data_IF_232508991056
#
_entry.id   IF_232508991056
#
_cell.length_a   1.000
_cell.length_b   1.000
_cell.length_c   1.000
_cell.angle_alpha   90.00
_cell.angle_beta   90.00
_cell.angle_gamma   90.00
#
_symmetry.space_group_name_H-M   'P 1'
#
loop_
_entity.id
_entity.type
_entity.pdbx_description
1 polymer ?
#
# COMPACT_ATOMS: atom_id res chain seq x y z
N UNK A 1 3.28 15.32 -14.11
CA UNK A 1 1.58 15.36 -13.71
C UNK A 1 1.76 15.19 -11.96
N UNK A 2 0.92 15.96 -11.63
CA UNK A 2 0.71 16.80 -9.98
C UNK A 2 0.31 15.05 -9.23
N UNK A 3 0.94 14.53 -8.79
CA UNK A 3 0.27 13.36 -7.77
C UNK A 3 -0.98 14.06 -7.25
N UNK A 4 -1.59 12.91 -7.43
CA UNK A 4 -2.92 12.63 -7.00
C UNK A 4 -3.23 12.68 -5.33
N UNK A 5 -4.65 13.72 -4.98
CA UNK A 5 -5.00 13.51 -3.88
C UNK A 5 -5.19 12.75 -2.82
N UNK A 6 -5.06 11.52 -3.76
CA UNK A 6 -5.44 9.88 -3.63
C UNK A 6 -4.45 9.31 -3.18
N UNK A 7 -3.04 9.90 -3.72
CA UNK A 7 -2.09 9.31 -3.45
C UNK A 7 -1.08 9.35 -2.32
N UNK A 8 -1.00 10.99 -2.09
CA UNK A 8 -0.66 11.60 -1.07
C UNK A 8 -1.27 11.56 0.50
N UNK A 9 -2.61 10.50 0.19
CA UNK A 9 -3.55 10.71 1.12
C UNK A 9 -3.28 9.27 1.57
N UNK A 10 -3.14 8.07 0.65
CA UNK A 10 -2.41 6.90 0.77
C UNK A 10 -1.49 6.67 1.45
N UNK A 11 -0.29 7.46 1.22
CA UNK A 11 0.97 7.42 1.89
C UNK A 11 0.89 7.98 3.43
N UNK A 12 0.02 9.31 3.32
CA UNK A 12 0.03 9.62 4.64
C UNK A 12 -0.46 8.95 5.59
N UNK A 13 -1.43 7.36 5.11
CA UNK A 13 -1.54 6.73 6.44
C UNK A 13 -0.62 5.43 6.54
N UNK A 14 -0.21 4.71 5.08
CA UNK A 14 0.22 3.37 5.19
C UNK A 14 1.97 3.95 5.57
N UNK A 15 2.83 5.04 5.27
CA UNK A 15 3.64 5.25 6.33
C UNK A 15 4.16 4.96 7.33
N UNK A 16 2.94 4.60 8.26
CA UNK A 16 2.81 4.57 9.87
C UNK A 16 2.68 3.09 10.17
N UNK A 17 2.65 2.13 8.89
CA UNK A 17 2.79 0.69 9.00
C UNK A 17 4.25 0.22 9.84
N UNK A 18 4.76 -0.40 10.60
CA UNK A 18 5.81 -1.11 10.68
C UNK A 18 6.35 -2.57 9.41
N UNK A 19 7.48 -1.58 8.89
CA UNK A 19 8.13 -2.51 8.13
C UNK A 19 8.22 -3.84 8.73
N UNK A 20 9.12 -4.95 8.16
CA UNK A 20 9.08 -6.09 8.26
C UNK A 20 11.08 -5.64 8.75
N UNK A 21 11.17 -6.81 9.93
CA UNK A 21 12.76 -6.70 9.93
C UNK A 21 13.48 -6.87 9.03
N UNK A 22 13.45 -8.18 8.46
CA UNK A 22 14.23 -8.36 7.17
C UNK A 22 14.39 -7.61 5.84
N UNK A 23 13.15 -6.67 5.58
CA UNK A 23 12.87 -6.24 4.68
C UNK A 23 14.00 -5.02 4.92
N UNK A 24 13.89 -4.19 6.45
CA UNK A 24 14.74 -3.21 6.66
C UNK A 24 16.41 -3.75 6.50
N UNK A 25 16.74 -4.99 7.31
CA UNK A 25 17.80 -5.41 7.04
C UNK A 25 18.68 -5.87 5.98
N UNK A 26 17.70 -6.33 4.97
CA UNK A 26 18.47 -6.92 3.76
C UNK A 26 19.20 -5.30 2.74
N UNK A 27 18.64 -3.68 3.32
CA UNK A 27 18.34 -2.90 2.67
C UNK A 27 19.67 -2.13 3.35
N UNK A 28 20.11 -2.21 4.41
CA UNK A 28 20.39 -1.25 5.20
C UNK A 28 21.57 -0.67 5.03
N UNK A 29 22.37 -1.72 3.94
CA UNK A 29 23.98 -1.26 3.28
C UNK A 29 23.77 -0.25 2.26
N UNK A 30 22.36 -0.14 1.69
CA UNK A 30 22.29 0.82 0.51
C UNK A 30 21.21 1.83 0.85
N UNK A 31 20.94 1.85 2.33
CA UNK A 31 19.74 2.98 2.71
C UNK A 31 20.41 4.45 2.66
N UNK A 32 21.18 4.56 3.44
CA UNK A 32 21.83 6.36 3.40
C UNK A 32 21.85 6.83 2.03
N UNK A 33 22.66 5.85 0.60
CA UNK A 33 22.84 6.21 -0.25
C UNK A 33 21.37 6.63 -1.25
N UNK A 34 20.79 5.52 -0.98
CA UNK A 34 19.59 5.76 -1.21
C UNK A 34 18.26 6.78 -1.03
N UNK A 35 18.96 7.27 -0.16
CA UNK A 35 18.09 8.58 0.50
C UNK A 35 18.60 9.92 0.19
N UNK A 36 19.93 10.10 0.13
CA UNK A 36 20.38 11.06 -0.93
C UNK A 36 19.56 11.04 -2.00
N UNK A 37 20.15 9.78 -3.11
CA UNK A 37 19.00 9.92 -4.44
C UNK A 37 17.68 10.48 -4.17
N UNK A 38 17.05 9.86 -3.29
CA UNK A 38 15.64 9.91 -3.12
C UNK A 38 15.08 11.56 -2.52
N UNK A 39 16.26 12.10 -1.92
CA UNK A 39 16.23 13.64 -1.25
C UNK A 39 16.26 14.96 -2.88
N UNK A 40 17.36 14.43 -3.77
CA UNK A 40 17.81 14.76 -5.26
C UNK A 40 16.46 14.73 -5.88
N UNK A 41 16.09 13.67 -6.53
CA UNK A 41 15.04 13.47 -6.51
C UNK A 41 13.64 14.14 -6.22
N UNK A 42 13.48 14.35 -5.12
CA UNK A 42 12.33 15.52 -4.24
C UNK A 42 12.46 17.07 -4.89
N UNK A 43 13.74 17.43 -4.81
CA UNK A 43 14.64 18.61 -4.61
C UNK A 43 14.22 18.91 -6.78
N UNK A 44 14.71 18.25 -7.52
CA UNK A 44 14.10 18.18 -8.63
C UNK A 44 12.42 17.90 -9.22
N UNK A 45 11.67 17.95 -8.19
CA UNK A 45 10.46 17.50 -8.74
C UNK A 45 10.06 16.73 -9.95
N UNK A 46 10.83 15.59 -9.40
CA UNK A 46 10.43 14.29 -10.25
C UNK A 46 9.18 13.55 -9.92
N UNK A 47 9.02 13.39 -11.41
CA UNK A 47 7.77 12.74 -10.92
C UNK A 47 7.24 12.00 -12.74
N UNK A 48 5.78 10.93 -12.95
CA UNK A 48 5.74 10.26 -13.62
C UNK A 48 6.22 10.67 -15.25
N UNK A 49 6.47 11.93 -15.41
CA UNK A 49 6.48 12.47 -16.76
C UNK A 49 8.43 12.56 -16.95
N UNK A 50 9.35 12.67 -15.68
CA UNK A 50 10.17 13.03 -15.59
C UNK A 50 11.64 12.00 -15.31
N UNK A 51 10.18 10.87 -14.40
CA UNK A 51 11.38 9.96 -13.59
C UNK A 51 12.55 9.16 -14.69
N UNK A 52 11.92 8.78 -15.75
CA UNK A 52 12.77 7.86 -16.55
C UNK A 52 14.59 9.25 -17.08
N UNK A 53 14.42 10.41 -17.18
CA UNK A 53 15.52 11.54 -16.97
C UNK A 53 15.96 11.24 -16.55
N UNK A 54 15.52 11.55 -15.04
CA UNK A 54 16.69 11.23 -14.14
C UNK A 54 17.44 10.23 -13.41
N UNK A 55 16.07 9.17 -13.70
CA UNK A 55 17.30 7.57 -13.75
C UNK A 55 18.33 7.98 -14.69
N UNK A 56 18.32 8.33 -16.07
CA UNK A 56 19.03 8.61 -17.01
C UNK A 56 20.14 9.60 -16.73
N UNK A 57 19.82 10.49 -15.58
CA UNK A 57 21.27 11.28 -15.41
C UNK A 57 22.05 10.65 -14.17
N UNK A 58 21.70 9.84 -13.58
CA UNK A 58 22.37 8.76 -12.40
C UNK A 58 23.42 8.54 -13.20
N UNK A 59 24.84 8.01 -12.27
CA UNK A 59 25.77 6.99 -12.30
C UNK A 59 25.42 6.11 -12.30
N UNK A 60 25.80 4.94 -12.96
CA UNK A 60 25.78 3.65 -12.54
C UNK A 60 26.08 3.05 -11.11
N UNK A 61 26.55 3.49 -10.54
CA UNK A 61 26.63 3.30 -8.66
C UNK A 61 25.58 3.56 -8.20
N UNK A 62 25.06 4.80 -8.72
CA UNK A 62 23.74 5.29 -7.83
C UNK A 62 22.22 4.57 -8.28
N UNK A 63 22.18 3.86 -10.05
CA UNK A 63 21.60 3.34 -10.12
C UNK A 63 21.74 1.32 -9.93
N UNK A 64 22.69 0.72 -8.94
CA UNK A 64 23.00 0.24 -8.46
C UNK A 64 22.76 0.06 -7.33
N UNK A 65 22.95 1.19 -6.42
CA UNK A 65 22.35 1.50 -5.44
C UNK A 65 20.78 1.43 -5.56
N UNK A 66 20.07 2.15 -6.48
CA UNK A 66 18.89 1.88 -6.27
C UNK A 66 18.21 0.38 -6.47
N UNK A 67 18.89 -0.26 -7.51
CA UNK A 67 18.86 -1.90 -7.69
C UNK A 67 18.59 -2.61 -6.61
N UNK A 68 19.92 -2.24 -5.85
CA UNK A 68 19.92 -3.36 -4.53
C UNK A 68 18.90 -2.27 -3.17
N UNK A 69 19.01 -1.62 -2.83
CA UNK A 69 17.94 -1.09 -2.17
C UNK A 69 16.49 -1.30 -1.96
N UNK A 70 16.04 -1.43 -3.16
CA UNK A 70 14.51 -1.71 -4.22
C UNK A 70 14.79 -2.96 -4.21
N UNK A 71 15.50 -3.91 -4.08
CA UNK A 71 15.29 -5.43 -4.12
C UNK A 71 15.20 -5.77 -5.45
N UNK A 72 15.87 -5.58 -6.88
CA UNK A 72 15.88 -6.05 -7.99
C UNK A 72 17.28 -7.30 -8.25
N UNK A 73 16.46 -8.06 -8.76
CA UNK A 73 17.82 -8.94 -9.12
C UNK A 73 18.70 -9.12 -10.55
N UNK A 74 18.04 -8.04 -11.04
CA UNK A 74 18.70 -7.65 -13.02
C UNK A 74 18.84 -6.01 -12.74
N UNK A 75 19.97 -5.67 -13.56
CA UNK A 75 20.06 -4.16 -13.69
C UNK A 75 19.01 -3.60 -13.84
N UNK A 76 19.11 -1.80 -13.68
CA UNK A 76 17.85 -1.23 -14.00
C UNK A 76 18.46 -0.65 -16.12
N UNK A 77 17.24 -0.45 -16.38
CA UNK A 77 17.71 -0.30 -18.07
C UNK A 77 16.67 0.44 -17.91
N UNK A 78 16.70 1.35 -18.02
CA UNK A 78 15.85 3.07 -18.02
C UNK A 78 15.54 3.08 -19.02
N UNK A 79 15.89 2.77 -20.76
CA UNK A 79 14.86 3.15 -21.45
C UNK A 79 13.91 1.87 -22.07
N UNK A 80 13.83 0.48 -21.20
CA UNK A 80 12.66 -0.16 -21.13
C UNK A 80 12.01 -0.06 -19.69
N UNK A 81 11.58 1.11 -19.33
CA UNK A 81 10.78 0.70 -17.92
C UNK A 81 9.59 1.78 -18.49
N UNK A 82 8.21 1.57 -17.95
CA UNK A 82 7.24 2.34 -17.67
C UNK A 82 7.16 3.86 -17.02
N UNK A 83 6.50 4.65 -17.14
CA UNK A 83 6.66 6.09 -16.13
C UNK A 83 6.27 5.46 -14.75
N UNK A 84 5.36 4.41 -14.70
CA UNK A 84 5.17 4.47 -12.80
C UNK A 84 6.65 3.38 -12.71
N UNK A 85 6.87 2.34 -13.38
CA UNK A 85 8.04 1.71 -12.91
C UNK A 85 9.37 2.43 -13.08
N UNK A 86 9.77 3.53 -13.47
CA UNK A 86 10.87 4.66 -13.08
C UNK A 86 10.66 5.57 -12.38
N UNK A 87 8.92 5.79 -11.51
CA UNK A 87 9.08 6.77 -10.57
C UNK A 87 9.01 5.65 -9.66
N UNK A 88 8.44 4.45 -9.53
CA UNK A 88 8.18 4.06 -7.96
C UNK A 88 9.82 3.37 -7.81
N UNK A 89 10.53 3.32 -8.56
CA UNK A 89 12.62 2.87 -7.97
C UNK A 89 12.67 4.21 -7.45
N UNK A 90 12.28 5.19 -7.47
CA UNK A 90 12.39 6.41 -6.77
C UNK A 90 11.66 7.31 -5.63
N UNK A 91 11.05 5.53 -4.94
CA UNK A 91 10.10 6.34 -3.79
C UNK A 91 10.35 5.29 -2.80
N UNK A 92 10.03 5.43 -1.49
CA UNK A 92 10.05 4.50 -0.30
C UNK A 92 9.20 3.42 -0.95
N UNK A 93 9.11 2.02 -0.11
CA UNK A 93 8.58 1.10 -0.27
C UNK A 93 6.97 1.64 -0.21
N UNK A 94 6.40 2.46 1.24
CA UNK A 94 5.00 2.82 1.32
C UNK A 94 5.04 3.98 0.68
N UNK A 95 5.41 4.14 -0.53
CA UNK A 95 5.14 5.52 -1.43
C UNK A 95 4.76 4.58 -2.95
N UNK A 96 5.30 3.41 -3.24
CA UNK A 96 5.09 2.83 -4.49
C UNK A 96 3.31 2.64 -4.67
N UNK A 97 2.61 2.91 -5.84
CA UNK A 97 1.61 2.68 -6.25
C UNK A 97 1.16 2.18 -7.71
N UNK A 98 0.18 2.26 -7.91
CA UNK A 98 -0.20 1.69 -9.26
C UNK A 98 -0.88 2.85 -9.75
N UNK A 99 -0.28 3.48 -10.44
CA UNK A 99 -1.05 4.19 -11.38
C UNK A 99 -1.64 4.29 -12.32
N UNK A 100 -1.64 3.38 -13.27
CA UNK A 100 -1.83 3.07 -14.32
C UNK A 100 -3.61 2.11 -14.10
N UNK A 101 -3.72 1.89 -12.87
CA UNK A 101 -4.49 1.45 -11.88
C UNK A 101 -4.95 -0.56 -12.41
N UNK A 102 -3.79 -1.18 -13.16
CA UNK A 102 -3.96 -2.28 -13.85
C UNK A 102 -3.86 -3.38 -12.42
N UNK A 103 -3.81 -2.96 -11.68
CA UNK A 103 -3.75 -4.16 -10.33
C UNK A 103 -2.56 -4.57 -9.98
N UNK A 104 -1.27 -4.16 -10.37
CA UNK A 104 0.08 -4.62 -10.15
C UNK A 104 0.96 -2.95 -10.18
N UNK A 105 2.08 -3.28 -9.06
CA UNK A 105 2.71 -2.26 -9.17
C UNK A 105 4.33 -1.99 -9.70
N UNK A 106 4.45 -1.53 -11.11
CA UNK A 106 5.22 -1.77 -11.61
C UNK A 106 6.55 -0.61 -10.67
N UNK A 107 7.75 -1.78 -10.61
CA UNK A 107 8.99 -1.20 -9.87
C UNK A 107 9.98 -1.25 -10.66
N UNK A 108 10.46 -0.68 -11.29
CA UNK A 108 11.49 -0.76 -12.80
C UNK A 108 10.79 -1.90 -13.70
N UNK A 109 10.97 -2.81 -13.87
CA UNK A 109 11.00 -4.26 -14.52
C UNK A 109 9.67 -5.21 -13.73
N UNK A 110 10.19 -5.24 -12.83
CA UNK A 110 9.37 -6.08 -11.64
C UNK A 110 7.68 -5.51 -11.44
N UNK A 111 6.71 -6.49 -11.61
CA UNK A 111 5.83 -5.73 -11.43
C UNK A 111 5.23 -6.80 -9.66
N UNK A 112 4.86 -6.17 -9.05
CA UNK A 112 4.85 -6.37 -7.61
C UNK A 112 3.16 -6.09 -7.16
N UNK A 113 2.76 -6.10 -5.98
CA UNK A 113 1.66 -6.35 -5.45
C UNK A 113 1.66 -5.21 -3.99
N UNK A 114 0.59 -4.07 -4.18
CA UNK A 114 0.29 -3.22 -2.72
C UNK A 114 -0.17 -4.15 -2.09
N UNK A 115 0.66 -4.23 -1.04
CA UNK A 115 0.14 -5.10 0.63
C UNK A 115 -0.97 -4.46 0.82
N UNK A 116 -1.27 -2.93 1.12
CA UNK A 116 -2.62 -2.53 1.06
C UNK A 116 -3.06 -2.06 0.20
N UNK A 117 -4.37 -2.35 -0.29
CA UNK A 117 -5.24 -2.34 -0.92
C UNK A 117 -5.26 -0.59 -1.52
N UNK A 118 -4.62 0.07 -2.10
CA UNK A 118 -5.10 1.65 -2.89
C UNK A 118 -6.00 2.04 -2.85
N UNK A 119 -7.30 1.14 -3.36
CA UNK A 119 -9.04 1.41 -3.23
C UNK A 119 -9.57 1.31 -2.03
N UNK A 120 -8.75 0.98 -1.77
CA UNK A 120 -9.52 1.35 0.50
C UNK A 120 -10.10 2.84 0.96
N UNK A 121 -10.93 2.88 1.50
CA UNK A 121 -11.64 3.59 1.62
C UNK A 121 -10.81 4.18 3.16
N UNK A 122 -10.70 5.98 3.87
CA UNK A 122 -9.50 5.93 4.39
C UNK A 122 -10.08 6.01 5.96
N UNK A 123 -11.05 5.69 6.35
CA UNK A 123 -11.36 5.15 7.63
C UNK A 123 -11.08 3.91 8.05
N UNK A 124 -11.32 3.04 6.64
CA UNK A 124 -10.92 1.48 6.63
C UNK A 124 -9.74 1.12 6.46
N UNK A 125 -8.83 2.38 5.85
CA UNK A 125 -7.14 2.24 5.74
C UNK A 125 -6.29 2.64 6.85
N UNK A 126 -7.16 3.46 7.78
CA UNK A 126 -6.39 3.51 8.84
C UNK A 126 -6.56 2.73 9.71
N UNK A 127 -7.63 2.20 9.54
CA UNK A 127 -8.51 1.01 10.91
C UNK A 127 -7.43 0.36 10.26
N UNK A 128 -7.00 -0.29 9.36
CA UNK A 128 -6.06 -1.78 8.91
C UNK A 128 -4.97 -1.43 9.34
N UNK A 129 -4.13 0.21 8.87
CA UNK A 129 -2.93 -0.21 10.01
C UNK A 129 -3.02 -0.41 10.73
N UNK A 130 -3.63 0.45 11.65
CA UNK A 130 -3.75 0.44 12.99
C UNK A 130 -3.59 -1.09 13.46
N UNK A 131 -4.33 -1.45 13.25
CA UNK A 131 -4.63 -3.56 13.61
C UNK A 131 -3.26 -4.39 12.81
N UNK A 132 -2.48 -3.97 11.57
CA UNK A 132 -1.74 -4.39 11.68
C UNK A 132 -0.51 -4.10 12.23
N UNK A 133 -0.18 -3.16 13.11
CA UNK A 133 0.27 -2.53 14.26
C UNK A 133 0.83 -2.94 14.92
N UNK A 134 -0.51 -3.36 15.76
CA UNK A 134 -0.82 -4.47 17.08
C UNK A 134 -0.38 -5.55 16.83
N UNK A 135 -0.09 -6.40 15.60
CA UNK A 135 0.45 -7.48 15.27
C UNK A 135 1.56 -8.11 15.64
N UNK A 136 1.86 -9.05 15.96
CA UNK A 136 3.22 -9.63 15.85
C UNK A 136 3.82 -9.52 14.29
N UNK A 137 4.79 -9.30 13.89
CA UNK A 137 5.22 -9.63 12.57
C UNK A 137 5.00 -10.65 11.70
N UNK A 138 5.28 -11.72 11.95
CA UNK A 138 4.95 -12.98 10.92
C UNK A 138 3.09 -12.81 10.94
N UNK A 139 2.83 -12.75 12.11
CA UNK A 139 1.49 -12.43 12.06
C UNK A 139 0.55 -11.49 11.25
N UNK A 140 1.36 -9.50 11.10
CA UNK A 140 0.97 -8.53 10.77
C UNK A 140 0.91 -9.36 8.65
N UNK A 141 2.34 -10.10 8.32
CA UNK A 141 2.59 -10.68 7.47
C UNK A 141 1.42 -10.98 6.65
N UNK A 142 1.13 -12.46 7.46
CA UNK A 142 0.47 -13.30 6.77
C UNK A 142 -1.06 -12.35 6.73
N UNK A 143 -1.55 -11.55 7.78
CA UNK A 143 -2.89 -10.56 7.18
C UNK A 143 -2.73 -9.96 6.29
N UNK A 144 -1.61 -9.18 5.93
CA UNK A 144 -1.54 -8.77 4.66
C UNK A 144 -1.34 -9.24 3.26
N UNK A 145 -0.69 -10.39 3.58
CA UNK A 145 -0.63 -11.44 2.19
C UNK A 145 -2.29 -11.46 1.59
N UNK A 146 -3.02 -12.13 2.61
CA UNK A 146 -4.54 -12.62 2.59
C UNK A 146 -4.89 -11.07 2.21
N UNK A 147 -5.37 -9.88 2.32
CA UNK A 147 -6.16 -9.17 2.15
C UNK A 147 -5.51 -8.67 0.86
N UNK A 148 -4.19 -9.03 0.42
CA UNK A 148 -3.58 -8.67 -0.82
C UNK A 148 -3.94 -9.74 -2.60
N UNK A 149 -4.48 -10.70 -1.54
CA UNK A 149 -4.73 -11.93 -2.78
C UNK A 149 -5.98 -11.11 -3.86
N UNK A 150 -5.97 -11.47 -4.70
CA UNK A 150 -7.01 -11.64 -6.17
C UNK A 150 -8.30 -11.82 -5.64
N UNK A 151 -9.55 -10.91 -6.24
CA UNK A 151 -10.91 -11.64 -5.70
C UNK A 151 -10.47 -12.87 -6.23
N UNK A 152 -10.46 -13.05 -7.71
CA UNK A 152 -10.82 -14.50 -8.61
C UNK A 152 -9.34 -14.33 -9.25
N UNK A 153 -8.91 -15.76 -9.89
CA UNK A 153 -8.38 -16.48 -11.14
C UNK A 153 -9.29 -17.01 -12.03
N UNK A 154 -9.16 -15.74 -12.95
CA UNK A 154 -9.70 -15.86 -14.21
C UNK A 154 -8.62 -16.39 -15.76
N UNK A 155 -9.43 -17.03 -16.54
CA UNK A 155 -8.75 -17.80 -18.03
C UNK A 155 -9.29 -16.70 -18.39
N UNK A 156 -7.83 -15.99 -19.46
CA UNK A 156 -7.87 -15.17 -20.26
C UNK A 156 -8.29 -16.25 -21.71
N UNK A 157 -8.22 -15.38 -22.62
CA UNK A 157 -8.69 -15.44 -24.44
C UNK A 157 -7.50 -16.86 -24.53
N UNK A 158 -6.29 -16.85 -24.35
CA UNK A 158 -5.39 -17.61 -24.58
C UNK A 158 -4.95 -18.62 -23.66
N UNK A 159 -5.95 -18.91 -22.79
CA UNK A 159 -5.81 -20.21 -21.93
C UNK A 159 -5.24 -19.80 -20.42
N UNK A 160 -4.53 -18.46 -20.78
CA UNK A 160 -3.98 -18.25 -19.11
C UNK A 160 -4.70 -18.18 -17.62
N UNK A 161 -4.18 -18.32 -16.58
CA UNK A 161 -5.05 -18.40 -15.37
C UNK A 161 -4.35 -16.58 -14.63
N UNK A 162 -5.31 -15.65 -14.66
CA UNK A 162 -4.76 -14.11 -14.47
C UNK A 162 -5.63 -13.54 -13.23
N UNK A 163 -5.35 -13.51 -12.29
CA UNK A 163 -5.58 -12.82 -11.28
C UNK A 163 -6.34 -12.02 -11.65
N UNK A 164 -7.94 -11.63 -11.44
CA UNK A 164 -9.05 -10.38 -11.80
C UNK A 164 -9.10 -9.96 -9.90
N UNK A 165 -8.61 -8.44 -10.10
CA UNK A 165 -8.21 -7.44 -9.33
C UNK A 165 -9.77 -6.96 -9.76
N UNK A 166 -10.55 -6.87 -9.33
CA UNK A 166 -11.88 -6.19 -9.44
C UNK A 166 -11.53 -5.29 -9.16
N UNK A 167 -12.08 -3.74 -9.12
CA UNK A 167 -12.25 -2.18 -9.00
C UNK A 167 -12.91 -2.22 -7.31
N UNK A 168 -13.43 -3.72 -7.17
CA UNK A 168 -14.23 -3.52 -5.78
C UNK A 168 -13.61 -3.06 -4.65
N UNK A 169 -13.82 -1.61 -4.42
CA UNK A 169 -13.67 -1.29 -3.23
C UNK A 169 -13.22 -1.93 -1.78
N UNK A 170 -12.27 -2.26 -1.54
CA UNK A 170 -11.73 -3.42 0.17
C UNK A 170 -12.56 -2.61 0.86
N UNK A 171 -13.63 -2.12 1.41
CA UNK A 171 -14.54 -1.81 2.42
C UNK A 171 -14.24 -2.80 3.57
N UNK A 172 -14.89 -2.17 4.88
CA UNK A 172 -15.04 -2.93 5.86
C UNK A 172 -15.81 -4.47 5.90
N UNK A 173 -16.72 -3.93 5.15
CA UNK A 173 -17.19 -5.31 4.91
C UNK A 173 -16.71 -6.38 4.09
N UNK A 174 -15.99 -6.01 3.53
CA UNK A 174 -15.30 -6.86 2.04
C UNK A 174 -14.35 -7.53 2.78
N UNK A 175 -13.75 -6.59 3.57
CA UNK A 175 -12.56 -7.46 4.87
C UNK A 175 -13.31 -8.74 5.14
N UNK A 176 -14.27 -8.13 6.16
CA UNK A 176 -14.75 -8.90 7.18
C UNK A 176 -15.23 -10.36 6.26
N UNK A 177 -15.87 -10.08 5.66
CA UNK A 177 -16.40 -11.43 4.38
C UNK A 177 -15.31 -12.13 4.36
N UNK A 178 -14.14 -11.73 3.98
CA UNK A 178 -12.63 -12.26 3.37
C UNK A 178 -12.55 -13.43 4.62
N UNK A 179 -12.02 -12.74 5.60
CA UNK A 179 -11.99 -13.14 7.13
C UNK A 179 -12.74 -14.06 7.92
N UNK A 180 -13.97 -14.18 7.67
CA UNK A 180 -15.25 -14.78 8.55
C UNK A 180 -15.02 -16.21 7.23
N UNK A 181 -15.17 -16.21 6.02
CA UNK A 181 -14.79 -17.00 5.29
C UNK A 181 -13.68 -18.02 5.40
N UNK A 182 -12.61 -17.69 6.54
CA UNK A 182 -11.47 -18.20 6.78
C UNK A 182 -11.84 -18.80 8.08
N UNK A 183 -12.42 -17.75 9.03
CA UNK A 183 -12.80 -18.59 9.93
C UNK A 183 -13.57 -19.46 10.07
N UNK A 184 -14.76 -19.63 9.38
CA UNK A 184 -15.66 -20.57 9.37
C UNK A 184 -15.67 -20.80 7.85
N UNK A 185 -14.78 -22.15 7.70
CA UNK A 185 -14.54 -22.50 6.32
C UNK A 185 -15.81 -23.92 5.90
N UNK A 186 -16.30 -23.36 4.32
CA UNK A 186 -16.99 -24.49 4.03
C UNK A 186 -17.02 -25.46 4.30
N UNK A 187 -18.20 -26.58 4.20
CA UNK A 187 -18.20 -28.16 4.51
C UNK A 187 -16.82 -28.46 3.24
N UNK A 188 -16.13 -29.14 3.46
CA UNK A 188 -15.02 -29.89 2.96
C UNK A 188 -13.72 -29.22 2.77
N UNK A 189 -13.84 -27.28 3.18
CA UNK A 189 -12.49 -26.24 3.15
C UNK A 189 -12.38 -26.60 4.59
N UNK A 190 -10.83 -26.67 5.26
CA UNK A 190 -9.57 -26.48 5.94
C UNK A 190 -8.69 -25.11 6.04
N UNK A 191 -9.07 -24.70 7.44
CA UNK A 191 -8.39 -23.82 8.06
C UNK A 191 -7.60 -23.98 8.99
N UNK A 192 -6.46 -24.51 9.25
CA UNK A 192 -5.64 -24.43 10.42
C UNK A 192 -6.01 -23.74 11.55
N UNK A 193 -5.80 -24.35 12.61
CA UNK A 193 -5.82 -23.64 13.49
C UNK A 193 -4.86 -22.31 14.15
N UNK A 194 -3.86 -22.45 13.39
CA UNK A 194 -2.52 -21.19 13.79
C UNK A 194 -3.32 -20.13 12.92
N UNK A 195 -4.05 -20.37 11.66
CA UNK A 195 -4.77 -19.57 10.69
C UNK A 195 -6.26 -18.82 11.55
N UNK A 196 -6.72 -19.56 12.01
CA UNK A 196 -7.59 -19.14 12.65
C UNK A 196 -7.64 -18.39 13.41
N UNK A 197 -6.31 -18.58 14.38
CA UNK A 197 -6.06 -17.95 15.74
C UNK A 197 -5.38 -16.21 15.54
N UNK A 198 -4.65 -16.28 14.53
CA UNK A 198 -4.26 -15.12 13.37
C UNK A 198 -4.83 -14.05 13.49
N UNK A 199 -6.33 -14.73 12.37
CA UNK A 199 -7.24 -13.90 11.89
C UNK A 199 -8.58 -13.85 12.81
N UNK A 200 -8.87 -14.40 13.71
CA UNK A 200 -9.64 -14.27 14.88
C UNK A 200 -9.07 -12.55 15.56
N UNK A 201 -7.47 -12.80 15.87
CA UNK A 201 -6.99 -11.45 16.45
C UNK A 201 -6.92 -10.01 15.35
N UNK A 202 -6.79 -10.48 14.35
CA UNK A 202 -6.96 -9.46 13.14
C UNK A 202 -8.60 -8.96 13.04
N UNK A 203 -9.40 -9.66 13.33
CA UNK A 203 -10.59 -9.60 12.99
C UNK A 203 -11.08 -8.29 14.25
N UNK A 204 -10.85 -9.17 15.61
CA UNK A 204 -11.40 -7.81 16.76
C UNK A 204 -10.41 -6.72 16.53
N UNK A 205 -8.92 -6.57 16.42
CA UNK A 205 -8.48 -5.52 16.16
C UNK A 205 -8.76 -4.67 14.86
N UNK A 206 -9.32 -5.05 13.84
CA UNK A 206 -9.66 -4.56 12.85
C UNK A 206 -11.45 -3.82 13.01
N UNK A 207 -12.05 -4.89 14.04
CA UNK A 207 -13.52 -3.94 14.27
C UNK A 207 -13.42 -3.14 15.26
N UNK A 208 -12.34 -3.11 16.21
CA UNK A 208 -11.98 -1.80 17.32
C UNK A 208 -11.48 -0.57 16.90
N UNK A 209 -10.47 -1.07 15.74
CA UNK A 209 -9.90 -0.25 15.80
C UNK A 209 -11.05 0.83 14.01
N UNK A 210 -12.38 0.38 13.43
CA UNK A 210 -12.77 0.61 12.51
C UNK A 210 -13.75 1.51 13.78
N UNK A 211 -14.22 1.19 14.48
CA UNK A 211 -15.38 1.90 15.29
C UNK A 211 -14.83 3.06 15.56
N UNK A 212 -13.55 3.04 16.48
CA UNK A 212 -12.91 4.16 16.51
C UNK A 212 -12.66 5.00 15.83
N UNK A 213 -11.95 4.85 14.42
CA UNK A 213 -12.03 5.97 13.59
C UNK A 213 -13.31 6.93 12.88
N UNK A 214 -13.92 5.46 13.02
CA UNK A 214 -15.87 6.49 13.14
C UNK A 214 -16.17 7.19 13.88
N UNK A 215 -15.83 7.20 15.39
CA UNK A 215 -16.20 7.56 16.53
C UNK A 215 -15.57 9.30 16.26
N UNK A 216 -13.88 9.11 15.90
CA UNK A 216 -12.76 10.39 15.51
C UNK A 216 -13.70 11.08 14.84
N UNK A 217 -14.08 10.62 13.40
CA UNK A 217 -14.72 11.26 11.96
C UNK A 217 -15.97 12.05 12.40
N UNK A 218 -17.12 11.13 13.44
CA UNK A 218 -18.27 11.85 13.61
C UNK A 218 -18.10 13.09 14.65
N UNK A 219 -17.14 12.96 15.67
CA UNK A 219 -16.35 14.06 16.51
C UNK A 219 -16.12 14.96 15.31
N UNK A 220 -15.39 15.11 14.40
CA UNK A 220 -14.78 16.06 13.58
C UNK A 220 -15.76 16.75 12.83
N UNK A 221 -16.75 16.04 12.26
CA UNK A 221 -17.66 16.82 11.46
C UNK A 221 -18.68 17.42 12.38
N UNK A 222 -18.60 17.16 13.85
CA UNK A 222 -19.66 17.62 15.05
C UNK A 222 -19.25 19.07 14.78
N UNK A 223 -17.79 19.33 15.32
CA UNK A 223 -17.38 20.53 15.88
C UNK A 223 -16.66 21.06 14.42
N UNK A 224 -16.68 20.66 13.23
CA UNK A 224 -16.84 21.42 11.89
C UNK A 224 -18.30 21.98 12.23
N UNK A 225 -18.86 21.64 11.76
CA UNK A 225 -20.62 21.96 11.91
C UNK A 225 -20.68 23.21 12.89
N UNK A 226 -20.47 23.02 14.04
CA UNK A 226 -20.56 23.70 15.15
C UNK A 226 -19.81 25.15 14.90
N UNK A 227 -18.34 25.33 14.39
CA UNK A 227 -17.27 26.17 14.26
C UNK A 227 -17.77 27.03 12.90
N UNK A 228 -18.99 26.11 12.10
CA UNK A 228 -19.38 26.92 10.69
C UNK A 228 -20.95 27.62 11.46
N UNK A 229 -21.24 26.95 12.11
CA UNK A 229 -22.48 27.94 12.46
C UNK A 229 -22.00 29.06 13.17
N UNK A 230 -20.97 28.75 14.90
CA UNK A 230 -20.44 30.26 15.28
C UNK A 230 -19.92 30.86 14.44
N UNK A 231 -19.69 30.52 13.46
CA UNK A 231 -18.95 31.61 12.32
C UNK A 231 -20.13 32.70 11.86
N UNK A 232 -21.04 31.55 11.07
CA UNK A 232 -22.44 32.50 9.98
C UNK A 232 -22.75 33.50 11.38
N UNK A 233 -22.98 33.09 12.54
CA UNK A 233 -23.73 33.70 13.56
C UNK A 233 -22.79 35.08 14.09
N UNK A 234 -21.79 35.16 13.61
CA UNK A 234 -20.81 36.57 13.91
C UNK A 234 -21.21 37.18 12.84
N UNK A 235 -21.33 36.79 11.82
CA UNK A 235 -21.29 37.68 10.23
C UNK A 235 -22.75 38.27 10.23
N UNK A 236 -23.41 37.70 11.12
CA UNK A 236 -25.27 38.26 10.90
C UNK A 236 -25.42 39.29 11.84
#
# INVERSE_FOLDING_TARGET
>A
MQLSPAYEKHIEIVKELKDHSDFTNSRAEYKDDFEKIYSEAKEEKVNLSNAKDFLNSLSEEELSTIQHYVGLADPIKTGSLSNEGAYNLLVHHYERFDFDQNGLVDVGLAQTRNMIPVNMPETEKRALVASLNEMEEGERFKAMFLISLPDRIVIDDNGEFKPAYDDTIKDYNTILEMFDRILNPDPMSYTSPELKSVFSKFKDLFEKHYEEQKELENSYQVQSNTSTQAIKAKLS
#
